data_IF_525246385387
#
_entry.id   IF_525246385387
#
_cell.length_a   1.000
_cell.length_b   1.000
_cell.length_c   1.000
_cell.angle_alpha   90.00
_cell.angle_beta   90.00
_cell.angle_gamma   90.00
#
_symmetry.space_group_name_H-M   'P 1'
#
loop_
_entity.id
_entity.type
_entity.pdbx_description
1 polymer ?
#
# COMPACT_ATOMS: atom_id res chain seq x y z
N UNK A 1 -14.46 -4.66 -13.03
CA UNK A 1 -13.61 -5.37 -14.03
C UNK A 1 -14.40 -6.74 -14.72
N UNK A 2 -14.64 -6.48 -15.95
CA UNK A 2 -15.85 -8.05 -15.98
C UNK A 2 -15.51 -9.18 -16.56
N UNK A 3 -14.52 -9.91 -15.52
CA UNK A 3 -14.12 -10.51 -15.46
C UNK A 3 -13.01 -11.21 -16.65
N UNK A 4 -11.84 -10.58 -17.36
CA UNK A 4 -11.05 -10.04 -18.19
C UNK A 4 -9.79 -10.29 -17.56
N UNK A 5 -9.00 -11.22 -17.45
CA UNK A 5 -7.62 -11.28 -17.15
C UNK A 5 -6.75 -10.58 -18.51
N UNK A 6 -5.83 -9.60 -18.09
CA UNK A 6 -4.83 -9.17 -19.32
C UNK A 6 -4.19 -10.15 -19.49
N UNK A 7 -3.60 -10.03 -20.69
CA UNK A 7 -3.08 -10.97 -21.49
C UNK A 7 -1.54 -11.31 -20.66
N UNK A 8 -0.41 -11.74 -20.73
CA UNK A 8 0.90 -12.09 -20.34
C UNK A 8 1.78 -10.72 -20.36
N UNK A 9 1.46 -10.73 -21.94
CA UNK A 9 2.52 -9.30 -22.65
C UNK A 9 2.16 -8.44 -21.75
N UNK A 10 1.00 -8.02 -21.15
CA UNK A 10 0.50 -6.78 -20.75
C UNK A 10 0.28 -6.95 -19.39
N UNK A 11 0.95 -7.65 -18.78
CA UNK A 11 1.06 -7.41 -17.23
C UNK A 11 2.43 -6.67 -17.24
N UNK A 12 2.08 -5.54 -16.14
CA UNK A 12 2.96 -4.80 -15.74
C UNK A 12 2.25 -3.96 -14.77
N UNK A 13 3.29 -3.47 -14.20
CA UNK A 13 3.24 -3.14 -12.73
C UNK A 13 3.07 -4.09 -11.55
N UNK A 14 2.10 -3.56 -10.36
CA UNK A 14 1.71 -4.55 -9.49
C UNK A 14 1.54 -6.19 -10.06
N UNK A 15 0.62 -5.92 -11.17
CA UNK A 15 -0.08 -7.15 -11.79
C UNK A 15 0.88 -7.99 -12.70
N UNK A 16 2.49 -7.22 -12.92
CA UNK A 16 3.44 -8.17 -13.23
C UNK A 16 3.71 -9.22 -12.04
N UNK A 17 3.94 -9.16 -11.32
CA UNK A 17 4.20 -9.75 -9.67
C UNK A 17 3.20 -10.84 -9.42
N UNK A 18 1.87 -10.53 -9.64
CA UNK A 18 0.93 -11.15 -9.30
C UNK A 18 0.99 -12.14 -10.19
N UNK A 19 0.55 -11.68 -11.54
CA UNK A 19 -0.30 -12.21 -12.79
C UNK A 19 1.31 -13.07 -13.08
N UNK A 20 2.35 -12.61 -12.77
CA UNK A 20 3.28 -13.57 -13.35
C UNK A 20 3.73 -14.75 -12.33
N UNK A 21 3.84 -14.55 -11.36
CA UNK A 21 3.56 -15.66 -9.95
C UNK A 21 2.60 -16.71 -10.95
N UNK A 22 1.23 -16.03 -11.19
CA UNK A 22 0.33 -17.09 -11.41
C UNK A 22 0.64 -17.55 -12.87
N UNK A 23 1.26 -17.12 -13.49
CA UNK A 23 1.62 -17.82 -14.87
C UNK A 23 2.48 -18.65 -14.53
N UNK A 24 3.88 -18.61 -13.66
CA UNK A 24 4.99 -19.80 -13.57
C UNK A 24 4.06 -20.78 -12.93
N UNK A 25 3.08 -20.60 -11.62
CA UNK A 25 2.81 -21.81 -11.20
C UNK A 25 2.17 -22.36 -11.90
N UNK A 26 1.35 -21.88 -13.44
CA UNK A 26 0.67 -22.62 -14.19
C UNK A 26 1.41 -23.31 -14.91
N UNK A 27 2.35 -22.84 -15.56
CA UNK A 27 3.58 -23.77 -15.95
C UNK A 27 3.86 -24.81 -15.19
N UNK A 28 4.17 -24.71 -13.92
CA UNK A 28 5.22 -25.89 -12.76
C UNK A 28 3.67 -26.74 -13.21
N UNK A 29 2.54 -26.31 -12.79
CA UNK A 29 1.63 -27.59 -12.35
C UNK A 29 1.54 -28.23 -13.39
N UNK A 30 1.69 -28.03 -14.86
CA UNK A 30 1.40 -28.51 -16.33
C UNK A 30 2.62 -29.28 -17.17
N UNK A 31 4.02 -28.91 -16.56
CA UNK A 31 4.96 -29.00 -17.39
C UNK A 31 5.83 -29.50 -16.08
N UNK A 32 5.73 -29.45 -15.46
CA UNK A 32 6.72 -29.98 -13.84
C UNK A 32 7.88 -28.32 -13.92
N UNK A 33 8.50 -28.56 -12.59
CA UNK A 33 9.29 -27.27 -12.08
C UNK A 33 10.22 -27.30 -12.93
N UNK A 34 11.16 -28.03 -13.73
CA UNK A 34 12.29 -28.19 -14.54
C UNK A 34 11.59 -27.48 -15.66
N UNK A 35 10.70 -27.04 -16.21
CA UNK A 35 9.84 -26.55 -17.50
C UNK A 35 10.64 -24.58 -17.12
N UNK A 36 10.83 -24.06 -15.89
CA UNK A 36 11.22 -23.28 -15.52
C UNK A 36 13.29 -22.62 -16.20
N UNK A 37 13.53 -24.30 -15.70
CA UNK A 37 14.94 -23.84 -16.13
C UNK A 37 15.31 -24.15 -17.61
N UNK A 38 14.38 -25.13 -18.12
CA UNK A 38 14.24 -24.86 -19.58
C UNK A 38 13.65 -23.74 -20.52
N UNK A 39 12.85 -23.58 -19.98
CA UNK A 39 12.61 -21.75 -20.71
C UNK A 39 13.81 -20.72 -20.94
N UNK A 40 14.24 -21.01 -19.36
CA UNK A 40 15.74 -19.98 -19.31
C UNK A 40 16.13 -19.90 -19.94
N UNK A 41 16.84 -21.19 -20.29
CA UNK A 41 18.10 -21.24 -21.10
C UNK A 41 17.28 -22.03 -22.45
N UNK A 42 16.69 -21.74 -23.06
CA UNK A 42 15.88 -21.45 -24.64
C UNK A 42 15.78 -20.29 -24.59
N UNK A 43 15.49 -19.30 -23.81
CA UNK A 43 15.78 -18.19 -23.93
C UNK A 43 16.89 -17.48 -24.02
N UNK A 44 17.90 -17.69 -23.35
CA UNK A 44 19.37 -17.57 -23.38
C UNK A 44 19.63 -17.89 -24.58
N UNK A 45 19.79 -18.57 -25.18
CA UNK A 45 20.10 -19.44 -26.41
C UNK A 45 19.40 -18.84 -27.82
N UNK A 46 18.23 -18.68 -27.87
CA UNK A 46 17.77 -17.71 -28.86
C UNK A 46 17.35 -16.40 -28.84
N UNK A 47 17.81 -16.01 -27.87
CA UNK A 47 17.77 -14.40 -27.38
C UNK A 47 16.32 -13.80 -28.04
N UNK A 48 15.56 -14.82 -27.62
CA UNK A 48 13.58 -14.14 -27.71
C UNK A 48 13.08 -14.84 -26.85
N UNK A 49 12.00 -14.22 -26.30
CA UNK A 49 10.77 -14.62 -25.09
C UNK A 49 10.17 -15.60 -25.15
N UNK A 50 9.47 -15.37 -26.92
CA UNK A 50 8.33 -15.99 -27.22
C UNK A 50 9.26 -17.45 -28.27
N UNK A 51 10.22 -17.84 -28.39
CA UNK A 51 10.56 -18.39 -29.14
C UNK A 51 11.25 -19.55 -28.08
N UNK A 52 11.71 -19.01 -26.88
CA UNK A 52 12.42 -19.83 -25.67
C UNK A 52 11.25 -20.61 -25.43
N UNK A 53 10.00 -19.63 -25.46
CA UNK A 53 8.82 -20.33 -24.64
C UNK A 53 8.17 -21.69 -25.74
N UNK A 54 7.97 -21.15 -26.76
CA UNK A 54 7.73 -22.39 -27.93
C UNK A 54 9.10 -23.40 -27.83
N UNK A 55 9.99 -23.13 -27.83
CA UNK A 55 10.68 -24.35 -27.82
C UNK A 55 10.88 -25.30 -26.16
N UNK A 56 10.76 -24.54 -25.25
CA UNK A 56 10.83 -25.26 -23.83
C UNK A 56 9.62 -26.32 -23.27
N UNK A 57 8.29 -25.11 -23.96
CA UNK A 57 6.87 -25.83 -23.36
C UNK A 57 6.16 -26.50 -24.75
N UNK A 58 6.77 -26.28 -26.26
CA UNK A 58 5.70 -26.53 -27.02
C UNK A 58 4.64 -26.14 -27.67
N UNK A 59 4.21 -24.59 -27.04
CA UNK A 59 3.68 -24.40 -27.23
C UNK A 59 3.62 -22.48 -27.88
N UNK A 60 2.80 -21.67 -28.46
CA UNK A 60 3.34 -20.41 -28.86
C UNK A 60 2.91 -19.72 -27.33
N UNK A 61 3.32 -17.96 -26.83
CA UNK A 61 2.98 -17.20 -26.11
C UNK A 61 1.13 -17.42 -26.17
N UNK A 62 0.68 -17.13 -27.37
CA UNK A 62 -0.67 -16.76 -27.52
C UNK A 62 -1.50 -18.09 -26.59
N UNK A 63 -0.84 -19.03 -27.08
CA UNK A 63 -1.89 -20.27 -26.83
C UNK A 63 -1.48 -20.95 -25.27
N UNK A 64 -0.20 -20.40 -25.01
CA UNK A 64 -0.28 -20.35 -23.42
C UNK A 64 -0.91 -19.48 -22.58
N UNK A 65 -1.13 -18.06 -23.33
CA UNK A 65 -2.11 -17.04 -22.61
C UNK A 65 -3.68 -17.80 -22.42
N UNK A 66 -3.95 -18.50 -23.47
CA UNK A 66 -5.26 -19.21 -23.58
C UNK A 66 -5.64 -19.97 -22.51
N UNK A 67 -4.41 -20.73 -22.82
CA UNK A 67 -4.60 -22.25 -21.72
C UNK A 67 -4.44 -21.27 -20.04
N UNK A 68 -3.35 -20.32 -19.97
CA UNK A 68 -3.48 -19.89 -18.89
C UNK A 68 -5.23 -19.15 -18.18
N UNK A 69 -5.57 -18.62 -19.42
CA UNK A 69 -6.54 -17.69 -19.12
C UNK A 69 -8.03 -18.78 -18.55
N UNK A 70 -7.71 -19.78 -19.48
CA UNK A 70 -9.00 -21.12 -19.05
C UNK A 70 -8.34 -21.68 -17.53
N UNK A 71 -7.71 -22.43 -17.30
CA UNK A 71 -7.20 -22.44 -15.90
C UNK A 71 -7.16 -21.76 -14.87
N UNK A 72 -7.06 -20.31 -15.10
CA UNK A 72 -7.72 -19.44 -13.81
C UNK A 72 -9.23 -19.34 -14.08
N UNK A 73 -9.87 -19.31 -14.98
CA UNK A 73 -11.81 -19.24 -14.95
C UNK A 73 -12.02 -20.71 -14.22
N UNK A 74 -11.16 -21.88 -14.56
CA UNK A 74 -11.63 -23.35 -13.61
C UNK A 74 -11.28 -23.21 -12.19
N UNK A 75 -10.50 -22.29 -12.06
CA UNK A 75 -9.63 -21.85 -10.41
C UNK A 75 -10.82 -21.70 -9.79
N UNK A 76 -10.76 -20.16 -10.14
CA UNK A 76 -12.17 -19.29 -9.67
C UNK A 76 -12.95 -18.37 -9.92
N UNK A 77 -13.62 -19.20 -11.41
CA UNK A 77 -15.09 -18.79 -12.05
C UNK A 77 -16.30 -19.57 -10.76
N UNK A 78 -16.41 -20.62 -9.66
CA UNK A 78 -16.77 -21.26 -8.99
C UNK A 78 -17.04 -20.65 -8.14
N UNK A 79 -15.89 -19.52 -7.86
CA UNK A 79 -16.23 -18.53 -6.47
C UNK A 79 -16.33 -17.18 -6.54
N UNK A 80 -16.77 -16.73 -8.04
CA UNK A 80 -17.27 -15.11 -8.57
C UNK A 80 -18.74 -15.69 -8.08
N UNK A 81 -19.24 -16.99 -8.85
CA UNK A 81 -20.84 -17.39 -9.01
C UNK A 81 -21.18 -16.99 -7.54
N UNK A 82 -20.86 -17.65 -6.08
CA UNK A 82 -21.22 -17.79 -4.59
C UNK A 82 -21.00 -16.61 -4.46
N UNK A 83 -19.92 -15.52 -4.52
CA UNK A 83 -19.15 -13.86 -3.85
C UNK A 83 -20.67 -12.89 -4.66
N UNK A 84 -20.77 -12.44 -3.51
CA UNK A 84 -21.35 -10.68 -3.99
C UNK A 84 -20.57 -10.04 -4.46
N UNK A 85 -20.91 -9.20 -5.84
CA UNK A 85 -19.86 -8.08 -6.03
C UNK A 85 -19.57 -7.36 -5.28
N UNK A 86 -18.70 -6.42 -5.12
CA UNK A 86 -18.11 -5.60 -4.13
C UNK A 86 -19.39 -4.51 -4.47
N UNK A 87 -19.84 -4.34 -5.37
CA UNK A 87 -20.74 -3.07 -5.86
C UNK A 87 -22.04 -3.05 -4.90
N UNK A 88 -22.28 -4.42 -4.90
CA UNK A 88 -23.50 -4.65 -3.94
C UNK A 88 -23.64 -5.04 -2.74
N UNK A 89 -22.35 -4.91 -1.71
CA UNK A 89 -22.10 -4.25 -0.79
C UNK A 89 -21.73 -3.71 -0.65
N UNK A 90 -21.08 -2.25 -0.83
CA UNK A 90 -19.95 -1.28 -0.88
C UNK A 90 -20.16 -0.26 -1.99
N UNK A 91 -20.31 0.47 -1.59
CA UNK A 91 -20.13 1.91 -2.55
C UNK A 91 -18.52 2.20 -2.90
N UNK A 92 -18.44 2.19 -4.68
CA UNK A 92 -17.26 3.15 -4.96
C UNK A 92 -17.39 4.50 -4.63
N UNK A 93 -16.04 5.26 -3.92
CA UNK A 93 -15.92 6.70 -3.73
C UNK A 93 -15.32 7.09 -5.05
N UNK A 94 -13.85 6.34 -5.37
CA UNK A 94 -13.22 6.84 -6.73
C UNK A 94 -12.78 6.01 -7.80
N UNK A 95 -12.80 6.33 -8.58
CA UNK A 95 -12.71 5.64 -9.70
C UNK A 95 -11.27 6.34 -10.78
N UNK A 96 -10.55 5.23 -10.93
CA UNK A 96 -9.05 5.71 -11.47
C UNK A 96 -9.31 6.12 -13.26
N UNK A 97 -10.56 5.63 -13.88
CA UNK A 97 -10.47 5.90 -15.35
C UNK A 97 -11.28 7.60 -15.17
N UNK A 98 -12.06 7.70 -14.23
CA UNK A 98 -12.47 9.18 -14.04
C UNK A 98 -11.82 10.39 -13.12
N UNK A 99 -10.89 9.40 -12.71
CA UNK A 99 -9.40 10.35 -12.05
C UNK A 99 -8.76 10.80 -13.34
N UNK A 100 -8.55 9.80 -14.24
CA UNK A 100 -7.14 10.04 -14.53
C UNK A 100 -5.85 9.56 -13.91
N UNK A 101 -5.80 8.94 -13.34
CA UNK A 101 -4.83 8.46 -11.96
C UNK A 101 -4.64 6.97 -11.85
N UNK A 102 -3.40 6.44 -10.89
CA UNK A 102 -3.31 4.95 -10.82
C UNK A 102 -3.30 4.87 -9.63
N UNK A 103 -3.30 5.52 -8.19
CA UNK A 103 -3.15 5.57 -7.32
C UNK A 103 -4.13 6.36 -6.28
N UNK A 104 -4.78 5.70 -5.29
CA UNK A 104 -5.77 6.14 -4.54
C UNK A 104 -5.52 5.47 -3.30
N UNK A 105 -4.64 5.50 -2.78
CA UNK A 105 -4.58 4.48 -1.39
C UNK A 105 -4.50 5.26 0.09
N UNK A 106 -4.13 4.19 1.05
CA UNK A 106 -3.95 4.48 2.49
C UNK A 106 -5.11 5.55 2.97
N UNK A 107 -6.84 5.18 2.81
CA UNK A 107 -7.72 6.01 3.19
C UNK A 107 -7.95 5.69 4.55
N UNK A 108 -8.07 7.25 5.40
CA UNK A 108 -8.24 7.17 6.91
C UNK A 108 -9.19 8.28 6.59
N UNK A 109 -10.57 7.34 7.39
CA UNK A 109 -11.84 8.17 8.09
C UNK A 109 -11.72 9.24 8.95
N UNK A 110 -12.66 10.26 8.94
CA UNK A 110 -12.14 11.26 10.19
C UNK A 110 -13.38 10.86 11.08
N UNK A 111 -12.91 11.22 12.38
CA UNK A 111 -13.75 10.75 13.31
C UNK A 111 -15.61 11.17 13.38
N UNK A 112 -15.57 12.29 12.57
CA UNK A 112 -17.08 12.55 12.57
C UNK A 112 -17.66 11.85 11.19
N UNK A 113 -17.03 11.01 10.40
CA UNK A 113 -17.30 10.13 9.61
C UNK A 113 -17.90 10.58 8.00
N UNK A 114 -17.43 12.06 8.00
CA UNK A 114 -17.77 13.01 6.74
C UNK A 114 -16.87 13.00 5.76
N UNK A 115 -15.18 13.04 6.21
CA UNK A 115 -14.09 13.03 5.29
C UNK A 115 -13.30 12.14 5.24
N UNK A 116 -12.45 11.55 4.30
CA UNK A 116 -11.10 10.56 4.17
C UNK A 116 -10.24 11.69 3.36
N UNK A 117 -9.29 11.08 4.42
CA UNK A 117 -7.60 12.05 3.37
C UNK A 117 -7.20 10.33 2.93
N UNK A 118 -6.96 10.53 2.04
CA UNK A 118 -6.37 9.50 0.92
C UNK A 118 -5.14 10.05 0.12
N UNK A 119 -3.94 9.02 0.16
CA UNK A 119 -3.10 9.82 -1.10
C UNK A 119 -3.31 9.16 -2.36
N UNK A 120 -3.30 10.12 -3.56
CA UNK A 120 -3.32 10.19 -4.39
C UNK A 120 -2.63 10.61 -5.43
N UNK A 121 -2.51 10.03 -6.88
CA UNK A 121 -2.14 10.89 -7.83
C UNK A 121 -2.62 11.52 -8.99
N UNK A 122 -3.92 11.61 -8.34
CA UNK A 122 -4.81 12.51 -9.32
C UNK A 122 -3.91 14.18 -9.45
N UNK A 123 -4.13 14.48 -10.67
CA UNK A 123 -3.32 15.34 -11.76
C UNK A 123 -1.54 15.59 -11.36
N UNK A 124 -1.26 13.98 -11.08
CA UNK A 124 0.40 13.81 -11.53
C UNK A 124 1.26 13.64 -9.96
N UNK A 125 2.22 13.95 -9.71
CA UNK A 125 2.62 13.48 -8.58
C UNK A 125 1.62 13.26 -7.12
N UNK A 126 2.37 12.32 -6.54
CA UNK A 126 1.43 11.61 -4.84
C UNK A 126 1.33 12.82 -4.07
N UNK A 127 0.09 13.32 -3.90
CA UNK A 127 -0.57 13.91 -2.97
C UNK A 127 -1.30 13.73 -1.65
N UNK A 128 -1.40 14.34 -0.97
CA UNK A 128 -2.65 13.91 -0.11
C UNK A 128 -3.64 14.88 -0.06
N UNK A 129 -4.47 14.45 -0.32
CA UNK A 129 -6.30 14.75 -0.15
C UNK A 129 -7.33 14.48 0.66
N UNK A 130 -8.35 15.19 0.89
CA UNK A 130 -9.11 15.09 1.98
C UNK A 130 -10.55 14.62 0.40
N UNK A 131 -11.76 13.76 0.70
CA UNK A 131 -12.65 14.06 0.10
C UNK A 131 -13.61 13.64 0.99
N UNK A 132 -14.72 14.12 0.50
CA UNK A 132 -16.00 14.13 1.18
C UNK A 132 -15.94 11.84 1.15
N UNK A 133 -16.66 11.19 2.58
CA UNK A 133 -16.86 9.74 2.62
C UNK A 133 -18.04 10.00 2.48
N UNK A 134 -19.41 10.83 1.78
CA UNK A 134 -20.84 10.45 1.53
C UNK A 134 -20.56 10.20 -0.52
N UNK A 135 -19.61 11.03 -0.84
CA UNK A 135 -20.16 10.81 -2.26
C UNK A 135 -18.11 10.81 -3.16
N UNK A 136 -17.58 10.88 -2.41
CA UNK A 136 -15.90 10.15 -3.14
C UNK A 136 -15.50 11.81 -4.04
N UNK A 137 -16.20 12.89 -4.02
CA UNK A 137 -15.31 14.40 -4.17
C UNK A 137 -14.69 14.70 -3.54
N UNK A 138 -13.38 14.98 -4.38
CA UNK A 138 -12.16 15.64 -3.85
C UNK A 138 -12.33 17.08 -3.13
N UNK A 139 -12.19 17.57 -1.97
CA UNK A 139 -12.72 18.48 -1.11
C UNK A 139 -11.56 19.59 -1.20
N UNK A 140 -10.16 18.49 -1.36
CA UNK A 140 -8.92 20.21 -0.46
C UNK A 140 -7.76 18.92 -0.97
N UNK A 141 -6.65 19.98 -1.64
CA UNK A 141 -5.42 19.07 -1.38
C UNK A 141 -4.45 19.45 -0.39
N UNK A 142 -4.52 18.85 0.36
CA UNK A 142 -3.76 19.13 1.81
C UNK A 142 -2.14 19.17 1.47
N UNK A 143 -1.40 18.57 0.88
CA UNK A 143 0.02 18.32 1.31
C UNK A 143 0.64 18.11 -0.54
N UNK A 144 1.30 18.49 -1.14
CA UNK A 144 1.77 18.04 -2.12
C UNK A 144 3.54 17.87 -1.59
N UNK A 145 3.59 16.22 -2.81
CA UNK A 145 4.49 15.14 -2.28
C UNK A 145 5.60 15.23 -3.34
N UNK A 146 6.41 14.56 -3.40
CA UNK A 146 7.78 14.30 -4.47
C UNK A 146 8.20 15.66 -5.54
N UNK A 147 7.79 16.72 -5.08
CA UNK A 147 8.35 17.72 -5.90
C UNK A 147 8.22 19.20 -4.87
N UNK A 148 8.58 18.80 -3.51
CA UNK A 148 8.82 20.28 -2.67
C UNK A 148 9.90 19.26 -1.28
N UNK A 149 11.02 20.37 -1.49
CA UNK A 149 12.11 19.98 -0.40
C UNK A 149 11.77 19.43 0.97
N UNK A 150 10.28 19.44 1.43
CA UNK A 150 9.58 19.41 2.43
C UNK A 150 9.51 17.83 2.56
N UNK A 151 8.76 17.24 0.89
CA UNK A 151 7.82 16.10 1.01
C UNK A 151 8.69 15.40 -0.20
N UNK A 152 9.45 14.88 -0.04
CA UNK A 152 10.86 14.50 -1.12
C UNK A 152 9.80 12.71 -1.27
N UNK A 153 8.93 12.16 -0.01
CA UNK A 153 8.61 11.01 -0.50
C UNK A 153 7.83 10.97 0.50
N UNK A 154 6.49 10.49 -0.09
CA UNK A 154 5.13 10.41 1.33
C UNK A 154 4.76 8.15 0.95
N UNK A 155 5.13 7.55 1.78
CA UNK A 155 5.83 6.62 1.82
C UNK A 155 4.32 5.29 1.73
N UNK A 156 4.08 5.68 0.63
CA UNK A 156 2.85 4.83 0.23
C UNK A 156 2.93 3.30 -0.01
N UNK A 157 4.09 3.13 -0.16
CA UNK A 157 4.11 1.17 0.36
C UNK A 157 3.83 0.93 1.82
N UNK A 158 4.19 2.22 2.78
CA UNK A 158 3.98 1.79 4.25
C UNK A 158 3.17 2.98 4.77
N UNK A 159 1.82 2.93 4.27
CA UNK A 159 1.86 4.48 4.50
C UNK A 159 0.85 4.23 6.25
N UNK A 160 0.20 5.55 6.24
CA UNK A 160 -0.26 5.94 7.64
C UNK A 160 -0.64 7.18 7.34
N UNK A 161 -2.28 7.42 7.55
CA UNK A 161 -2.48 8.75 7.74
C UNK A 161 -3.49 8.53 9.01
N UNK A 162 -2.97 9.37 10.23
CA UNK A 162 -3.73 9.44 11.67
C UNK A 162 -4.64 10.43 11.60
N UNK A 163 -5.75 10.50 12.30
CA UNK A 163 -6.61 11.71 12.33
C UNK A 163 -6.67 12.34 14.01
N UNK A 164 -6.49 13.40 14.38
CA UNK A 164 -6.31 13.90 15.57
C UNK A 164 -8.20 13.49 15.77
N UNK A 165 -8.38 13.07 17.37
CA UNK A 165 -9.74 12.68 17.78
C UNK A 165 -10.51 13.77 17.38
N UNK A 166 -10.44 15.11 17.55
CA UNK A 166 -11.54 16.46 16.78
C UNK A 166 -11.37 16.59 15.15
N UNK A 167 -10.67 15.81 14.71
CA UNK A 167 -10.52 15.50 13.21
C UNK A 167 -10.23 17.07 12.83
N UNK A 168 -9.70 17.84 13.22
CA UNK A 168 -8.77 18.96 13.07
C UNK A 168 -7.02 18.92 12.75
N UNK A 169 -7.00 18.04 13.29
CA UNK A 169 -5.15 17.46 13.08
C UNK A 169 -5.29 16.12 12.03
N UNK A 170 -4.44 15.84 10.91
CA UNK A 170 -3.52 14.81 10.52
C UNK A 170 -1.91 14.58 11.15
N UNK A 171 -1.52 13.41 11.17
CA UNK A 171 -0.58 12.78 11.45
C UNK A 171 -0.36 11.77 10.00
N UNK A 172 1.12 12.58 9.67
CA UNK A 172 1.77 11.43 8.42
C UNK A 172 2.77 11.26 8.57
N UNK A 173 3.93 10.28 7.99
CA UNK A 173 5.12 10.33 7.66
C UNK A 173 5.88 10.47 6.72
N UNK A 174 6.48 11.27 6.40
CA UNK A 174 7.82 11.15 5.07
C UNK A 174 8.50 11.72 4.97
N UNK A 175 9.18 11.39 3.83
CA UNK A 175 10.96 11.70 3.67
C UNK A 175 10.84 12.99 3.56
N UNK A 176 12.22 13.80 4.61
CA UNK A 176 12.02 15.00 4.31
C UNK A 176 14.01 15.15 4.39
N UNK A 177 14.70 15.56 3.58
CA UNK A 177 16.05 15.07 3.33
C UNK A 177 16.84 14.27 3.47
N UNK A 178 17.55 14.07 4.86
CA UNK A 178 18.74 12.39 4.82
C UNK A 178 17.77 11.47 5.78
N UNK A 179 16.45 12.05 6.26
CA UNK A 179 15.64 10.95 6.79
C UNK A 179 14.07 11.31 6.84
N UNK A 180 13.44 10.21 7.99
CA UNK A 180 12.25 10.59 7.65
C UNK A 180 11.79 11.83 8.82
N UNK A 181 10.38 11.89 8.57
CA UNK A 181 10.09 12.95 9.72
C UNK A 181 8.50 12.68 9.74
N UNK A 182 8.10 12.96 10.95
CA UNK A 182 6.78 12.78 11.28
C UNK A 182 5.95 14.46 11.25
N UNK A 183 5.16 14.55 10.42
CA UNK A 183 4.52 15.73 10.71
C UNK A 183 2.91 15.92 10.99
N UNK A 184 2.66 16.85 11.47
CA UNK A 184 1.20 17.25 11.73
C UNK A 184 0.67 18.39 11.13
N UNK A 185 -0.13 18.35 10.36
CA UNK A 185 -0.82 19.30 9.95
C UNK A 185 -2.12 19.92 10.39
N UNK A 186 -2.18 20.78 10.50
CA UNK A 186 -3.66 21.74 11.50
C UNK A 186 -4.21 22.20 10.04
N UNK A 187 -5.56 21.07 9.87
CA UNK A 187 -6.44 21.61 8.54
C UNK A 187 -7.19 22.82 8.84
N UNK A 188 -7.48 23.37 9.43
CA UNK A 188 -7.57 24.92 9.55
C UNK A 188 -7.19 26.16 8.97
N UNK A 189 -5.82 25.60 9.59
CA UNK A 189 -4.81 26.78 9.79
C UNK A 189 -3.92 26.86 8.26
N UNK A 190 -4.00 25.21 7.95
CA UNK A 190 -2.82 24.51 7.06
C UNK A 190 -1.45 24.43 7.55
N UNK A 191 -1.46 24.70 8.77
CA UNK A 191 0.23 25.02 9.40
C UNK A 191 0.99 23.58 9.09
N UNK A 192 1.77 23.20 8.91
CA UNK A 192 2.58 21.89 9.25
C UNK A 192 3.63 21.83 9.82
N UNK A 193 3.49 21.29 10.76
CA UNK A 193 4.92 21.13 11.23
C UNK A 193 5.09 20.09 11.22
N UNK A 194 6.52 19.87 11.66
CA UNK A 194 7.77 18.91 10.87
C UNK A 194 8.10 18.44 12.62
N UNK A 195 8.58 17.03 12.77
CA UNK A 195 8.73 16.54 13.75
C UNK A 195 9.63 15.42 13.36
N UNK A 196 11.30 15.72 13.62
CA UNK A 196 12.49 15.42 13.38
C UNK A 196 12.72 14.25 14.66
N UNK A 197 12.82 12.87 14.47
CA UNK A 197 12.65 12.24 15.65
C UNK A 197 14.21 11.68 15.51
N UNK A 198 14.90 12.43 14.56
CA UNK A 198 16.86 10.98 14.43
C UNK A 198 16.63 9.72 14.26
N UNK A 199 15.43 9.07 13.69
CA UNK A 199 15.20 7.95 12.66
C UNK A 199 15.27 7.39 11.34
N UNK A 200 16.10 6.69 11.10
CA UNK A 200 15.92 6.05 9.26
C UNK A 200 14.35 6.22 8.69
N UNK A 201 13.76 5.66 9.64
CA UNK A 201 12.56 5.19 8.77
C UNK A 201 11.04 6.00 10.02
N UNK A 202 10.25 6.10 9.70
CA UNK A 202 9.32 6.30 10.15
C UNK A 202 8.01 6.25 9.09
N UNK A 203 7.10 5.08 10.32
CA UNK A 203 6.02 4.97 9.41
C UNK A 203 4.56 4.26 10.26
N UNK A 204 3.45 4.15 9.45
CA UNK A 204 2.25 4.12 10.16
C UNK A 204 1.73 4.74 11.36
N UNK A 205 2.06 6.20 11.20
CA UNK A 205 1.92 6.70 12.23
C UNK A 205 0.09 6.88 13.27
N UNK A 206 -0.23 6.52 14.31
CA UNK A 206 -1.72 6.34 14.84
C UNK A 206 -1.60 7.04 16.36
N UNK A 207 -2.53 7.99 15.66
CA UNK A 207 -3.10 9.04 17.14
C UNK A 207 -3.68 8.38 18.07
N UNK A 208 -3.57 8.54 19.24
CA UNK A 208 -4.02 8.11 20.61
C UNK A 208 -4.89 8.62 20.45
N UNK A 209 -6.68 7.82 20.81
CA UNK A 209 -7.38 8.59 21.20
C UNK A 209 -7.90 8.88 22.84
N UNK A 210 -8.32 10.08 22.52
CA UNK A 210 -8.38 11.24 24.26
C UNK A 210 -6.92 11.40 24.49
N UNK A 211 -5.70 11.79 23.82
CA UNK A 211 -4.27 12.02 24.10
C UNK A 211 -3.86 12.96 22.91
N UNK A 212 -2.78 13.58 23.32
CA UNK A 212 -2.42 14.41 22.24
C UNK A 212 -0.54 13.58 21.91
N UNK A 213 -1.26 12.81 21.56
CA UNK A 213 0.19 11.14 21.51
C UNK A 213 -0.42 10.29 20.55
N UNK A 214 1.44 10.29 19.51
CA UNK A 214 1.45 9.44 18.20
C UNK A 214 2.23 8.40 18.66
N UNK A 215 1.81 6.95 18.38
CA UNK A 215 2.10 5.84 18.28
C UNK A 215 2.90 5.39 17.06
N UNK A 216 4.40 5.51 16.66
CA UNK A 216 4.09 5.28 15.10
C UNK A 216 5.01 3.75 14.71
N UNK A 217 5.55 3.15 14.06
CA UNK A 217 7.06 2.33 13.56
C UNK A 217 8.00 3.07 13.34
N UNK A 218 9.21 2.71 14.54
CA UNK A 218 10.35 3.58 14.22
C UNK A 218 11.30 2.45 13.73
N UNK A 219 12.39 3.21 12.71
CA UNK A 219 13.52 2.45 12.21
C UNK A 219 14.67 3.13 12.60
N UNK A 220 15.23 2.69 13.66
CA UNK A 220 17.12 3.41 14.07
C UNK A 220 17.70 2.76 13.61
N UNK A 221 17.78 1.85 12.27
CA UNK A 221 18.98 1.41 11.68
C UNK A 221 19.36 -0.66 12.03
N UNK A 222 18.56 -1.20 13.08
CA UNK A 222 19.05 -2.16 13.27
C UNK A 222 17.48 -2.94 13.56
N UNK A 223 15.99 -2.48 14.29
CA UNK A 223 14.90 -2.77 14.13
C UNK A 223 13.87 -1.81 13.59
N UNK A 224 12.39 -2.52 13.75
CA UNK A 224 11.29 -1.75 13.47
C UNK A 224 10.86 -1.86 14.62
N UNK A 225 10.67 -1.11 15.38
CA UNK A 225 9.96 -0.78 17.22
C UNK A 225 9.12 0.06 17.06
N UNK A 226 8.35 0.15 18.10
CA UNK A 226 6.80 0.88 17.87
C UNK A 226 7.33 2.25 19.13
N UNK A 227 7.04 3.25 18.90
CA UNK A 227 7.68 4.37 19.26
C UNK A 227 6.02 5.48 19.89
N UNK A 228 6.39 5.90 21.14
CA UNK A 228 4.97 6.60 21.39
C UNK A 228 5.64 7.92 21.20
N UNK A 229 5.24 8.96 21.18
CA UNK A 229 5.49 10.83 21.04
C UNK A 229 4.63 11.39 21.51
N UNK A 230 4.75 12.15 22.51
CA UNK A 230 3.79 12.93 23.17
C UNK A 230 4.17 14.06 22.23
N UNK A 231 3.08 15.26 21.55
CA UNK A 231 2.92 16.10 20.80
C UNK A 231 3.26 17.31 21.22
N UNK A 232 2.80 17.59 22.82
CA UNK A 232 3.15 18.54 23.80
C UNK A 232 4.38 18.52 24.72
N UNK A 233 4.59 17.76 25.04
CA UNK A 233 6.19 17.62 25.33
C UNK A 233 7.20 17.65 24.37
N UNK A 234 7.05 16.94 23.35
CA UNK A 234 8.12 16.07 22.75
C UNK A 234 9.18 15.19 22.95
N UNK A 235 8.19 14.68 24.06
CA UNK A 235 8.42 12.99 24.60
C UNK A 235 8.38 12.06 23.79
N UNK A 236 9.48 11.42 23.49
CA UNK A 236 9.76 9.88 22.90
C UNK A 236 10.16 9.02 24.01
N UNK A 237 9.30 8.13 23.62
CA UNK A 237 9.50 7.18 24.58
C UNK A 237 9.34 5.34 23.89
N UNK A 238 10.56 4.51 23.47
CA UNK A 238 10.22 3.26 22.81
C UNK A 238 9.45 2.35 23.82
N UNK A 239 8.53 1.85 23.33
CA UNK A 239 7.65 0.56 24.19
C UNK A 239 8.29 -0.64 23.55
N UNK A 240 8.85 -1.08 22.64
CA UNK A 240 9.09 -2.72 22.36
C UNK A 240 10.55 -2.93 22.37
N UNK A 241 11.79 -1.87 22.06
CA UNK A 241 13.18 -1.95 22.69
C UNK A 241 13.72 -3.51 22.43
N UNK A 242 13.25 -4.24 21.50
CA UNK A 242 13.90 -5.23 21.43
C UNK A 242 14.75 -5.84 19.84
N UNK A 243 14.96 -7.40 19.35
CA UNK A 243 15.45 -7.39 18.13
C UNK A 243 14.52 -7.97 17.41
N UNK A 244 12.96 -7.64 17.54
CA UNK A 244 11.98 -8.58 16.46
C UNK A 244 11.58 -7.05 15.85
N UNK A 245 10.82 -7.82 14.81
CA UNK A 245 10.43 -6.22 13.51
C UNK A 245 9.05 -6.15 14.13
N UNK A 246 8.53 -5.31 14.78
CA UNK A 246 6.85 -4.82 15.01
C UNK A 246 6.52 -4.00 13.68
N UNK A 247 5.06 -4.01 13.50
CA UNK A 247 4.53 -3.35 12.10
C UNK A 247 2.92 -3.70 12.79
N UNK A 248 2.19 -2.69 11.75
CA UNK A 248 0.76 -2.64 11.58
C UNK A 248 0.04 -2.22 13.24
N UNK A 249 -0.04 -1.22 13.68
CA UNK A 249 0.00 -0.87 14.55
C UNK A 249 -1.35 -0.28 14.88
N UNK A 250 -2.28 -0.18 15.84
CA UNK A 250 -3.62 0.06 15.86
C UNK A 250 -4.13 0.38 17.32
N UNK A 251 -4.62 1.44 17.51
CA UNK A 251 -5.35 1.68 19.02
C UNK A 251 -6.56 1.32 18.87
N UNK A 252 -6.95 0.66 20.54
CA UNK A 252 -8.08 0.65 20.84
C UNK A 252 -8.86 1.74 21.24
N UNK A 253 -10.51 2.13 20.37
CA UNK A 253 -10.84 3.33 20.73
C UNK A 253 -11.37 3.94 21.91
N UNK A 254 -10.34 3.34 22.86
CA UNK A 254 -10.52 4.02 24.31
C UNK A 254 -9.20 4.40 24.75
N UNK A 255 -8.28 4.20 23.90
CA UNK A 255 -6.78 4.50 24.30
C UNK A 255 -6.04 4.10 24.56
N UNK A 256 -6.30 3.15 25.55
CA UNK A 256 -5.94 2.30 26.28
C UNK A 256 -4.41 1.43 26.01
N UNK A 257 -4.98 0.83 25.01
CA UNK A 257 -4.70 -0.27 24.37
C UNK A 257 -3.80 -0.34 23.01
N UNK A 258 -2.80 -0.69 22.65
CA UNK A 258 -2.04 -0.50 21.36
C UNK A 258 -1.96 -1.89 20.83
N UNK A 259 -2.73 -2.20 19.73
CA UNK A 259 -2.64 -3.57 19.24
C UNK A 259 -1.30 -3.82 17.75
N UNK A 260 -0.39 -4.77 17.49
CA UNK A 260 0.61 -4.78 16.66
C UNK A 260 0.90 -5.89 15.94
N UNK A 261 1.58 -6.32 15.01
CA UNK A 261 2.08 -7.44 14.56
C UNK A 261 3.55 -7.82 14.87
N UNK A 262 4.02 -8.42 15.72
CA UNK A 262 5.52 -9.03 15.55
C UNK A 262 5.36 -10.29 15.43
N UNK A 263 6.74 -10.39 14.77
CA UNK A 263 7.94 -11.41 14.25
C UNK A 263 8.34 -13.09 15.38
N UNK A 264 7.56 -12.11 16.87
CA UNK A 264 8.66 -12.45 18.17
C UNK A 264 8.71 -14.16 18.04
N UNK A 265 7.36 -14.77 17.47
CA UNK A 265 6.95 -16.13 17.74
C UNK A 265 7.42 -17.36 16.55
N UNK A 266 7.93 -16.46 15.78
CA UNK A 266 8.74 -17.20 14.14
C UNK A 266 6.98 -17.75 13.37
N UNK A 267 5.97 -16.66 13.83
CA UNK A 267 5.19 -17.22 12.97
C UNK A 267 4.80 -16.42 11.57
#
# INVERSE_FOLDING_TARGET
NGGEFPDIKNLNGYMAYRGGQSVWNFITEKWGEESIGEIIYQIKKSNNIETGFKRALGVDLKKLNDQWHQYLKKMYWPDVTIRKNIQDIARQLTDHKELENTYNVAPALSPDGSRIAIFSNKLGPMALYLISAEDGRFIKKIIQGERSTEFEELHILKPGISWSQNGDKIALAAKSGKSDALFIVDLKTNKKTKHRLNMEGIFRPAWRPGHNEIAFIGNNGKSNDIYNYNVDTGQLKNLTQDWFTDDQISWHPNGDFLFFISDRNNM
#
